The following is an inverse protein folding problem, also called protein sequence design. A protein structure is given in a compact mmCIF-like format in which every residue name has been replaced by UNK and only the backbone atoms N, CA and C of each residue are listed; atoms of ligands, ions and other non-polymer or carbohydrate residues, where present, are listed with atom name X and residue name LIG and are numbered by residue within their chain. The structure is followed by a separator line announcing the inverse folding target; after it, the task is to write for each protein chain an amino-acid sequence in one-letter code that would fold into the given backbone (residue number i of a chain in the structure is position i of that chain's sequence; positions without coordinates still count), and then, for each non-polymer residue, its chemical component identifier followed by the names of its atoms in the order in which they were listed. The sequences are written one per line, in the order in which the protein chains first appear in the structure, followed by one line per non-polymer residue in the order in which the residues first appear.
data_IF_300363216924
#
_entry.id   IF_300363216924
#
_cell.length_a   1.000
_cell.length_b   1.000
_cell.length_c   1.000
_cell.angle_alpha   90.00
_cell.angle_beta   90.00
_cell.angle_gamma   90.00
#
_symmetry.space_group_name_H-M   'P 1'
#
loop_
_entity.id
_entity.type
_entity.pdbx_description
1 polymer ?
#
# COMPACT_ATOMS: atom_id res chain seq x y z
N UNK A 1 -12.13 5.33 9.64
CA UNK A 1 -10.95 6.23 10.02
C UNK A 1 -9.52 5.46 9.71
N UNK A 2 -8.58 6.61 9.13
CA UNK A 2 -7.32 6.05 9.03
C UNK A 2 -6.71 6.92 10.40
N UNK A 3 -5.70 5.56 10.93
CA UNK A 3 -5.15 6.71 12.22
C UNK A 3 -3.19 6.20 12.10
N UNK A 4 -2.60 7.30 12.09
CA UNK A 4 -1.45 7.57 12.05
C UNK A 4 -0.60 6.98 13.72
N UNK A 5 0.22 6.39 13.34
CA UNK A 5 1.30 6.04 15.04
C UNK A 5 1.27 6.92 15.90
N UNK A 6 1.47 8.16 15.46
CA UNK A 6 1.35 10.00 15.98
C UNK A 6 -0.10 9.51 16.90
N UNK A 7 -1.28 9.55 16.20
CA UNK A 7 -2.29 9.35 16.97
C UNK A 7 -2.24 8.38 17.82
N UNK A 8 -2.08 7.63 17.98
CA UNK A 8 -2.12 6.23 18.51
C UNK A 8 -1.31 6.80 19.99
N UNK A 9 -0.13 7.38 19.95
CA UNK A 9 0.72 7.93 21.06
C UNK A 9 -0.76 8.56 22.04
N UNK A 10 -1.58 9.25 21.96
CA UNK A 10 -2.54 9.83 22.62
C UNK A 10 -4.12 9.28 22.70
N UNK A 11 -3.94 8.07 22.42
CA UNK A 11 -4.99 7.18 23.08
C UNK A 11 -5.51 6.39 24.53
N UNK A 12 -6.57 6.44 24.82
CA UNK A 12 -6.52 6.41 26.20
C UNK A 12 -7.44 5.22 26.14
N UNK A 13 -8.95 4.99 25.83
CA UNK A 13 -10.59 4.40 25.78
C UNK A 13 -10.75 4.03 24.16
N UNK A 14 -10.06 4.82 23.26
CA UNK A 14 -9.88 4.44 22.58
C UNK A 14 -10.14 2.84 21.86
N UNK A 15 -11.60 2.42 21.37
CA UNK A 15 -11.38 1.00 20.90
C UNK A 15 -12.30 0.41 19.67
N UNK A 16 -11.58 0.45 18.68
CA UNK A 16 -12.51 0.53 17.48
C UNK A 16 -13.05 -1.77 18.07
N UNK A 17 -14.73 -1.52 17.30
CA UNK A 17 -15.23 -2.79 16.84
C UNK A 17 -13.96 -3.66 15.53
N UNK A 18 -13.98 -3.26 14.58
CA UNK A 18 -13.11 -3.51 13.54
C UNK A 18 -11.87 -2.91 13.43
N UNK A 19 -10.87 -3.57 13.40
CA UNK A 19 -9.10 -2.84 13.21
C UNK A 19 -8.69 -3.81 11.83
N UNK A 20 -7.85 -2.89 10.88
CA UNK A 20 -7.38 -3.59 9.83
C UNK A 20 -5.82 -3.10 9.68
N UNK A 21 -4.89 -3.93 9.75
CA UNK A 21 -3.48 -3.60 9.35
C UNK A 21 -3.22 -4.34 7.82
N UNK A 22 -2.20 -3.41 7.22
CA UNK A 22 -2.29 -3.34 5.72
C UNK A 22 -0.98 -4.13 5.66
N UNK A 23 -0.02 -3.76 6.34
CA UNK A 23 1.45 -3.89 6.40
C UNK A 23 1.73 -3.16 7.72
N UNK A 24 3.37 -3.85 7.97
CA UNK A 24 3.84 -3.37 8.77
C UNK A 24 5.73 -3.30 8.10
N UNK A 25 6.17 -2.41 8.01
CA UNK A 25 7.41 -1.50 7.16
C UNK A 25 7.80 -0.48 8.00
N UNK A 26 9.27 -0.76 7.35
CA UNK A 26 9.82 0.76 8.65
C UNK A 26 9.17 1.95 7.87
N UNK A 27 9.27 2.56 8.47
CA UNK A 27 8.49 3.99 8.97
C UNK A 27 8.84 5.02 9.96
N UNK A 28 8.83 6.33 9.87
CA UNK A 28 8.89 7.02 10.89
C UNK A 28 10.03 6.29 12.07
N UNK A 29 11.39 6.12 11.57
CA UNK A 29 12.11 5.53 13.13
C UNK A 29 12.82 6.66 13.69
N UNK A 30 12.47 7.49 12.26
CA UNK A 30 12.94 9.23 13.20
C UNK A 30 12.51 9.61 14.64
N UNK A 31 11.45 9.18 14.68
CA UNK A 31 10.47 9.24 15.88
C UNK A 31 10.00 8.37 17.06
N UNK A 32 10.30 7.02 16.47
CA UNK A 32 9.81 5.99 17.40
C UNK A 32 11.47 5.05 17.15
N UNK A 33 12.77 5.92 17.18
CA UNK A 33 14.00 5.04 16.83
C UNK A 33 14.29 3.40 17.02
N UNK A 34 13.01 3.19 16.53
CA UNK A 34 13.69 1.62 16.30
C UNK A 34 12.06 1.11 15.95
N UNK A 35 12.25 -0.02 14.76
CA UNK A 35 11.44 -1.04 14.65
C UNK A 35 10.62 -1.28 15.67
N UNK A 36 10.74 -2.10 15.98
CA UNK A 36 9.89 -2.86 17.52
C UNK A 36 9.27 -1.36 18.79
N UNK A 37 9.79 -0.27 18.63
CA UNK A 37 8.96 0.60 19.27
C UNK A 37 7.92 1.51 17.88
N UNK A 38 8.24 1.65 16.93
CA UNK A 38 6.99 1.83 15.89
C UNK A 38 5.77 0.40 15.83
N UNK A 39 6.15 -1.19 16.22
CA UNK A 39 5.19 -1.57 16.15
C UNK A 39 4.24 -1.77 16.97
N UNK A 40 4.79 -1.74 19.06
CA UNK A 40 4.24 -1.44 19.52
C UNK A 40 3.19 -0.23 19.73
N UNK A 41 3.35 0.93 18.95
CA UNK A 41 2.70 2.06 19.06
C UNK A 41 1.63 1.85 17.90
N UNK A 42 1.85 1.17 16.69
CA UNK A 42 0.72 0.74 15.79
C UNK A 42 -0.32 -0.07 16.66
N UNK A 43 0.28 -1.01 17.52
CA UNK A 43 -0.42 -2.27 18.08
C UNK A 43 -1.47 -1.38 19.13
N UNK A 44 -0.93 -0.09 19.51
CA UNK A 44 -2.15 0.33 20.60
C UNK A 44 -3.45 0.47 20.00
N UNK A 45 -3.58 0.60 18.73
CA UNK A 45 -5.14 0.52 17.77
C UNK A 45 -5.57 -0.66 18.65
N UNK A 46 -5.42 -1.65 18.85
CA UNK A 46 -6.06 -2.87 19.55
C UNK A 46 -6.21 -2.91 20.98
N UNK A 47 -5.07 -2.31 21.86
CA UNK A 47 -5.08 -2.46 22.91
C UNK A 47 -6.24 -2.45 24.09
N UNK A 48 -7.08 -1.66 23.75
CA UNK A 48 -8.22 -1.90 24.37
C UNK A 48 -9.56 -2.85 23.76
N UNK A 49 -9.14 -3.29 22.86
CA UNK A 49 -9.97 -4.47 22.38
C UNK A 49 -10.57 -5.25 23.33
N UNK A 50 -11.58 -6.14 22.91
CA UNK A 50 -12.25 -7.35 23.46
C UNK A 50 -12.07 -8.37 22.48
N UNK A 51 -12.24 -9.37 23.13
CA UNK A 51 -12.13 -10.67 22.57
C UNK A 51 -13.28 -10.85 21.09
N UNK A 52 -14.61 -9.83 21.40
CA UNK A 52 -15.76 -10.16 20.50
C UNK A 52 -14.97 -9.11 19.13
N UNK A 53 -14.32 -8.53 19.52
CA UNK A 53 -13.80 -7.03 18.41
C UNK A 53 -12.96 -7.96 17.31
N UNK A 54 -12.87 -7.42 16.22
CA UNK A 54 -12.32 -8.15 15.19
C UNK A 54 -11.09 -7.30 14.45
N UNK A 55 -9.68 -8.52 14.52
CA UNK A 55 -8.70 -7.92 13.97
C UNK A 55 -8.56 -8.54 12.42
N UNK A 56 -8.83 -7.34 11.32
CA UNK A 56 -8.33 -7.63 9.98
C UNK A 56 -6.83 -7.44 9.72
N UNK A 57 -6.32 -8.56 8.70
CA UNK A 57 -4.62 -8.20 8.83
C UNK A 57 -4.34 -9.37 7.56
N UNK A 58 -3.13 -8.64 6.59
CA UNK A 58 -2.21 -9.40 5.60
C UNK A 58 -1.63 -10.44 6.56
N UNK A 59 -2.26 -11.54 6.30
CA UNK A 59 -1.50 -12.84 6.53
C UNK A 59 -0.05 -13.00 5.62
N UNK A 60 -0.09 -12.52 4.71
CA UNK A 60 1.22 -12.58 3.44
C UNK A 60 2.37 -11.69 4.39
N UNK A 61 2.16 -10.65 5.31
CA UNK A 61 3.16 -10.13 5.89
C UNK A 61 3.62 -10.97 7.62
N UNK A 62 4.58 -11.15 7.12
CA UNK A 62 5.28 -12.02 8.16
C UNK A 62 5.30 -11.72 9.69
N UNK A 63 5.43 -9.86 9.79
CA UNK A 63 5.45 -9.34 11.04
C UNK A 63 3.96 -9.06 11.82
N UNK A 64 2.66 -8.80 10.89
CA UNK A 64 1.41 -8.91 11.08
C UNK A 64 1.26 -10.61 11.58
N UNK A 65 1.52 -11.20 10.62
CA UNK A 65 1.12 -12.93 11.06
C UNK A 65 1.60 -12.93 12.38
N UNK A 66 2.92 -13.27 12.73
CA UNK A 66 3.88 -12.70 13.92
C UNK A 66 2.79 -12.52 15.16
N UNK A 67 2.63 -11.40 14.84
CA UNK A 67 1.74 -10.66 16.12
C UNK A 67 0.56 -11.20 16.24
N UNK A 68 -0.29 -11.31 15.16
CA UNK A 68 -1.42 -11.82 15.39
C UNK A 68 -1.93 -13.34 15.50
N UNK A 69 -0.79 -14.09 15.51
CA UNK A 69 -1.43 -15.47 15.68
C UNK A 69 -2.05 -16.37 16.81
N UNK A 70 -0.77 -15.72 18.00
CA UNK A 70 -2.08 -16.11 19.13
C UNK A 70 -2.87 -14.67 19.76
N UNK A 71 -2.92 -13.75 19.10
CA UNK A 71 -4.38 -12.52 19.62
C UNK A 71 -5.52 -13.40 20.09
N UNK A 72 -5.66 -13.03 21.37
CA UNK A 72 -7.43 -13.68 21.69
C UNK A 72 -8.53 -12.97 21.00
N UNK A 73 -8.41 -12.22 19.93
CA UNK A 73 -9.27 -10.97 19.53
C UNK A 73 -9.72 -12.23 18.18
N UNK A 74 -11.08 -11.89 17.60
CA UNK A 74 -11.79 -12.67 16.51
C UNK A 74 -10.64 -12.23 15.38
N UNK A 75 -10.20 -13.06 14.66
CA UNK A 75 -9.09 -13.06 13.61
C UNK A 75 -10.06 -12.99 11.79
N UNK A 76 -9.60 -11.96 11.09
CA UNK A 76 -10.13 -11.76 9.86
C UNK A 76 -8.75 -12.02 9.34
N UNK A 77 -8.79 -12.80 8.06
CA UNK A 77 -7.35 -12.82 7.33
C UNK A 77 -7.40 -12.90 5.82
N UNK A 78 -6.54 -11.86 5.65
CA UNK A 78 -6.51 -11.69 3.86
C UNK A 78 -5.23 -11.83 3.02
N UNK A 79 -5.34 -12.64 2.05
CA UNK A 79 -3.32 -12.41 1.48
C UNK A 79 -3.83 -13.01 0.01
N UNK A 80 -2.65 -13.30 -1.03
CA UNK A 80 -2.96 -14.07 -1.91
C UNK A 80 -1.73 -14.89 -2.00
N UNK A 81 -1.10 -15.56 -1.17
CA UNK A 81 -0.20 -16.50 -0.89
C UNK A 81 -0.98 -18.24 -0.44
N UNK A 82 -2.54 -17.60 0.08
CA UNK A 82 -2.89 -18.99 0.75
C UNK A 82 -4.23 -18.35 0.10
N UNK A 83 -5.30 -20.07 0.36
CA UNK A 83 -6.40 -19.90 0.03
C UNK A 83 -7.37 -20.01 1.24
N UNK A 84 -6.70 -20.15 2.80
CA UNK A 84 -7.06 -20.39 3.88
C UNK A 84 -7.71 -18.71 4.52
N UNK A 85 -7.71 -17.60 3.34
CA UNK A 85 -8.67 -16.16 3.56
C UNK A 85 -10.29 -16.38 3.50
N UNK A 86 -10.94 -15.10 4.13
CA UNK A 86 -11.63 -14.77 3.84
C UNK A 86 -12.05 -14.57 2.61
N UNK A 87 -11.32 -13.55 1.84
CA UNK A 87 -11.24 -13.64 0.02
C UNK A 87 -10.16 -14.05 0.00
N UNK A 88 -9.50 -14.87 -1.14
CA UNK A 88 -8.56 -15.26 -1.22
C UNK A 88 -8.58 -15.42 -3.17
N UNK A 89 -7.26 -15.93 -3.66
CA UNK A 89 -7.03 -15.82 -5.25
C UNK A 89 -6.75 -17.37 -5.70
N UNK A 90 -7.41 -17.84 -6.48
CA UNK A 90 -7.66 -18.64 -7.19
C UNK A 90 -7.28 -18.45 -8.60
N UNK A 91 -6.68 -18.99 -9.56
CA UNK A 91 -6.94 -19.09 -11.19
C UNK A 91 -7.30 -17.72 -11.77
N UNK A 92 -6.61 -16.40 -11.45
CA UNK A 92 -6.78 -14.85 -11.20
C UNK A 92 -7.85 -14.95 -11.27
N UNK A 93 -8.84 -14.96 -10.16
CA UNK A 93 -9.96 -14.76 -9.89
C UNK A 93 -9.77 -14.42 -8.30
N UNK A 94 -10.26 -14.28 -7.78
CA UNK A 94 -11.01 -13.85 -6.35
C UNK A 94 -12.43 -14.60 -5.71
N UNK A 95 -12.04 -15.29 -4.88
CA UNK A 95 -13.27 -15.81 -4.43
C UNK A 95 -13.67 -15.89 -2.88
N UNK A 96 -14.56 -16.02 -2.53
CA UNK A 96 -14.99 -15.79 -1.16
C UNK A 96 -15.37 -17.57 -0.26
N UNK A 97 -14.59 -17.34 0.71
CA UNK A 97 -13.93 -18.75 0.67
C UNK A 97 -15.29 -19.91 1.29
N UNK A 98 -16.28 -19.03 2.47
CA UNK A 98 -17.29 -20.21 3.03
C UNK A 98 -18.57 -20.52 2.07
N UNK A 99 -18.95 -19.68 0.84
CA UNK A 99 -19.62 -19.98 -0.20
C UNK A 99 -18.69 -20.81 -1.24
N UNK A 100 -17.41 -20.93 -1.02
CA UNK A 100 -16.66 -20.96 -2.89
C UNK A 100 -17.35 -20.32 -4.07
N UNK A 101 -18.01 -18.46 -3.85
CA UNK A 101 -18.34 -18.24 -4.64
C UNK A 101 -17.36 -17.25 -5.59
N UNK A 102 -17.15 -17.20 -6.87
CA UNK A 102 -16.35 -16.49 -7.56
C UNK A 102 -17.02 -15.22 -7.36
N UNK A 103 -16.45 -14.37 -7.12
CA UNK A 103 -16.08 -12.74 -7.06
C UNK A 103 -15.95 -12.20 -8.61
N UNK A 104 -14.70 -12.00 -8.66
CA UNK A 104 -14.46 -11.09 -9.70
C UNK A 104 -13.13 -11.69 -10.77
N UNK A 105 -12.90 -11.72 -11.66
CA UNK A 105 -11.64 -11.88 -12.33
C UNK A 105 -10.82 -10.91 -11.94
N UNK A 106 -9.52 -11.22 -12.08
CA UNK A 106 -8.36 -10.14 -11.65
C UNK A 106 -8.20 -8.78 -13.17
N UNK A 107 -8.43 -9.51 -14.20
CA UNK A 107 -8.61 -8.42 -15.02
C UNK A 107 -9.38 -7.55 -15.36
N UNK A 108 -10.20 -7.81 -14.97
CA UNK A 108 -11.57 -7.18 -14.96
C UNK A 108 -11.60 -5.68 -13.57
N UNK A 109 -10.76 -5.72 -12.67
CA UNK A 109 -10.67 -4.63 -11.94
C UNK A 109 -9.64 -4.06 -12.50
N UNK A 110 -10.34 -2.69 -12.24
CA UNK A 110 -9.98 -1.40 -12.86
C UNK A 110 -8.44 -0.51 -12.26
N UNK A 111 -8.11 -0.75 -10.37
CA UNK A 111 -6.75 -1.01 -10.34
C UNK A 111 -6.18 -1.87 -10.37
N UNK A 112 -5.01 -1.36 -11.16
CA UNK A 112 -3.95 -2.47 -11.35
C UNK A 112 -3.11 -2.79 -10.32
N UNK A 113 -2.03 -3.81 -9.83
CA UNK A 113 -0.78 -4.27 -9.17
C UNK A 113 -1.34 -4.81 -8.27
N UNK A 114 -0.40 -5.51 -7.40
CA UNK A 114 -0.33 -6.68 -6.09
C UNK A 114 -1.30 -6.07 -5.26
N UNK A 115 -0.71 -4.55 -4.54
CA UNK A 115 -0.92 -3.97 -3.50
C UNK A 115 -2.21 -3.45 -3.93
N UNK A 116 -2.77 -3.06 -4.98
CA UNK A 116 -4.06 -2.74 -5.25
C UNK A 116 -5.15 -3.77 -5.07
N UNK A 117 -4.89 -5.32 -5.42
CA UNK A 117 -5.33 -6.41 -5.01
C UNK A 117 -5.29 -6.43 -3.84
N UNK A 118 -4.16 -6.60 -2.66
CA UNK A 118 -4.12 -6.21 -1.30
C UNK A 118 -5.34 -5.70 -0.84
N UNK A 119 -5.55 -3.97 -1.60
CA UNK A 119 -6.26 -3.55 -0.70
C UNK A 119 -7.56 -3.65 -0.75
N UNK A 120 -7.87 -4.13 -1.88
CA UNK A 120 -9.04 -4.62 -2.26
C UNK A 120 -9.84 -5.76 -1.59
N UNK A 121 -8.29 -6.78 -1.23
CA UNK A 121 -9.03 -8.20 -0.40
C UNK A 121 -9.19 -7.48 1.40
N UNK A 122 -8.55 -6.43 1.82
CA UNK A 122 -8.79 -5.63 2.83
C UNK A 122 -10.14 -5.37 3.01
N UNK A 123 -10.29 -4.24 2.07
CA UNK A 123 -11.76 -3.96 2.03
C UNK A 123 -13.20 -4.84 1.66
N UNK A 124 -12.89 -5.70 1.17
CA UNK A 124 -13.72 -6.80 1.04
C UNK A 124 -14.18 -7.24 2.48
N UNK A 125 -13.14 -8.04 2.98
CA UNK A 125 -13.01 -8.51 4.50
C UNK A 125 -13.22 -7.70 5.33
N UNK A 126 -13.40 -6.54 5.60
CA UNK A 126 -13.85 -6.02 6.30
C UNK A 126 -15.63 -5.52 5.64
N UNK A 127 -15.82 -5.53 4.87
CA UNK A 127 -17.13 -4.76 4.05
C UNK A 127 -18.02 -5.94 4.56
N UNK A 128 -17.29 -7.38 4.30
CA UNK A 128 -18.30 -8.78 4.82
C UNK A 128 -18.41 -8.90 6.02
N UNK A 129 -17.48 -8.45 6.87
CA UNK A 129 -18.07 -8.64 8.32
C UNK A 129 -18.87 -7.61 8.77
N UNK A 130 -19.05 -6.27 7.97
CA UNK A 130 -20.24 -5.32 8.13
C UNK A 130 -21.37 -6.12 7.72
N UNK A 131 -21.24 -7.26 7.42
CA UNK A 131 -22.70 -7.71 6.66
C UNK A 131 -22.80 -7.54 4.93
N UNK A 132 -22.22 -6.44 4.36
CA UNK A 132 -22.64 -6.34 3.21
C UNK A 132 -22.46 -7.37 2.15
N UNK A 133 -23.25 -7.39 1.19
CA UNK A 133 -23.41 -8.47 0.37
C UNK A 133 -22.46 -8.70 -0.86
N UNK A 134 -21.82 -9.81 -1.42
CA UNK A 134 -20.95 -10.25 -1.94
C UNK A 134 -21.18 -9.21 -2.97
N UNK A 135 -22.11 -9.07 -4.03
CA UNK A 135 -22.48 -8.41 -4.88
C UNK A 135 -22.17 -6.83 -4.74
N UNK A 136 -22.30 -6.53 -3.97
CA UNK A 136 -22.14 -4.84 -3.41
C UNK A 136 -20.74 -4.78 -3.58
N UNK A 137 -20.15 -5.50 -2.83
CA UNK A 137 -18.21 -5.89 -3.28
C UNK A 137 -17.83 -5.71 -4.55
N UNK A 138 -18.26 -6.61 -5.27
CA UNK A 138 -17.88 -7.00 -6.85
C UNK A 138 -18.03 -6.02 -7.60
N UNK A 139 -19.04 -4.60 -7.27
CA UNK A 139 -19.67 -3.87 -8.02
C UNK A 139 -18.66 -2.93 -7.59
N UNK A 140 -18.17 -2.66 -6.46
CA UNK A 140 -17.25 -1.76 -6.22
C UNK A 140 -15.84 -2.31 -6.52
N UNK A 141 -15.21 -3.58 -6.97
CA UNK A 141 -14.16 -3.96 -7.58
C UNK A 141 -14.37 -3.87 -9.21
N UNK A 142 -15.37 -3.69 -9.74
CA UNK A 142 -15.61 -3.13 -10.97
C UNK A 142 -15.66 -1.59 -11.47
N UNK A 143 -15.98 -0.56 -10.13
CA UNK A 143 -16.40 0.52 -10.64
C UNK A 143 -15.40 1.41 -10.20
N UNK A 144 -14.63 1.22 -9.23
CA UNK A 144 -13.70 2.07 -8.28
C UNK A 144 -12.47 2.35 -9.09
N UNK A 145 -12.42 3.96 -9.25
CA UNK A 145 -11.18 4.29 -10.00
C UNK A 145 -10.12 4.38 -9.43
N UNK A 146 -9.94 4.02 -8.31
CA UNK A 146 -8.64 4.78 -7.20
C UNK A 146 -9.18 6.30 -6.40
N UNK A 147 -7.72 6.68 -6.11
CA UNK A 147 -7.68 7.24 -5.06
C UNK A 147 -7.22 8.79 -5.94
N UNK A 148 -7.52 10.27 -6.10
CA UNK A 148 -6.76 10.89 -6.60
C UNK A 148 -5.43 11.33 -5.79
N UNK A 149 -4.41 11.48 -6.75
CA UNK A 149 -2.77 11.38 -6.30
C UNK A 149 -2.02 10.01 -6.18
N UNK A 150 -2.67 9.21 -5.98
CA UNK A 150 -2.42 7.68 -5.75
C UNK A 150 -2.25 6.78 -7.12
N UNK A 151 -1.33 7.00 -7.84
CA UNK A 151 -0.89 6.26 -9.27
C UNK A 151 -2.23 6.27 -9.99
N UNK A 152 -2.75 7.51 -10.13
CA UNK A 152 -3.96 8.14 -11.06
C UNK A 152 -3.45 8.67 -12.41
N UNK A 153 -3.99 7.70 -12.81
CA UNK A 153 -4.45 8.22 -14.85
C UNK A 153 -5.05 9.20 -14.85
N UNK A 154 -3.95 10.38 -15.16
CA UNK A 154 -4.80 11.92 -15.41
C UNK A 154 -5.12 12.14 -16.93
N UNK A 155 -4.20 11.47 -17.99
CA UNK A 155 -4.43 11.62 -19.09
C UNK A 155 -3.53 10.39 -20.31
N UNK A 156 -3.70 11.15 -21.35
CA UNK A 156 -2.92 10.35 -22.67
C UNK A 156 -2.59 11.59 -23.64
N UNK A 157 -1.71 12.22 -23.60
CA UNK A 157 -1.69 13.14 -25.21
C UNK A 157 -0.18 12.26 -26.25
N UNK A 158 -0.80 12.13 -27.29
CA UNK A 158 0.64 11.99 -28.22
C UNK A 158 0.70 10.44 -28.30
N UNK A 159 -0.05 9.51 -27.15
CA UNK A 159 0.35 8.41 -27.22
C UNK A 159 1.31 7.99 -25.71
N UNK A 160 1.67 9.28 -25.24
CA UNK A 160 2.00 8.93 -23.64
C UNK A 160 1.23 9.21 -22.74
N UNK A 161 1.14 8.33 -21.80
CA UNK A 161 0.12 8.60 -20.51
C UNK A 161 0.74 9.42 -19.45
N UNK A 162 -0.16 10.13 -18.95
CA UNK A 162 0.73 10.80 -17.59
C UNK A 162 -0.11 10.31 -16.34
N UNK A 163 0.67 10.18 -15.46
CA UNK A 163 0.21 9.24 -14.09
C UNK A 163 0.47 10.36 -12.58
N UNK A 164 -0.24 10.36 -11.71
CA UNK A 164 0.24 11.46 -10.67
C UNK A 164 -0.01 10.57 -9.61
N UNK A 165 1.24 10.55 -8.93
CA UNK A 165 1.34 9.49 -7.55
C UNK A 165 2.02 10.94 -6.35
N UNK A 166 1.54 12.02 -6.27
CA UNK A 166 2.61 12.74 -5.53
C UNK A 166 2.08 12.45 -4.30
N UNK A 167 1.39 11.35 -4.31
CA UNK A 167 0.89 10.96 -2.29
C UNK A 167 1.59 9.73 -2.03
N UNK A 168 2.99 9.51 -3.38
CA UNK A 168 3.77 8.55 -2.94
C UNK A 168 5.55 9.62 -1.96
N UNK A 169 4.86 9.84 -0.97
CA UNK A 169 6.07 10.72 0.26
C UNK A 169 6.79 9.84 0.68
N UNK A 170 7.27 8.75 0.21
CA UNK A 170 8.32 7.73 0.88
C UNK A 170 9.13 6.77 0.14
N UNK A 171 10.27 6.31 -0.02
CA UNK A 171 10.56 5.51 -1.01
C UNK A 171 9.95 4.21 -1.42
N UNK A 172 9.07 3.55 -0.18
CA UNK A 172 8.08 2.13 -0.53
C UNK A 172 7.29 2.35 -1.78
N UNK A 173 6.62 3.84 -1.40
CA UNK A 173 5.59 4.03 -2.34
C UNK A 173 6.21 4.79 -3.85
N UNK A 174 7.15 5.08 -3.75
CA UNK A 174 8.09 5.16 -5.15
C UNK A 174 8.28 3.93 -5.71
N UNK A 175 8.95 2.86 -5.14
CA UNK A 175 9.12 1.13 -5.34
C UNK A 175 7.99 0.92 -6.34
N UNK A 176 6.76 1.02 -5.58
CA UNK A 176 5.66 0.46 -6.11
C UNK A 176 5.08 1.26 -7.05
N UNK A 177 5.29 2.13 -7.46
CA UNK A 177 5.16 3.28 -8.39
C UNK A 177 6.30 2.65 -9.55
N UNK A 178 7.40 2.82 -9.55
CA UNK A 178 7.99 1.81 -10.40
C UNK A 178 7.78 0.20 -11.05
N UNK A 179 7.44 -0.39 -10.18
CA UNK A 179 7.46 -1.72 -10.17
C UNK A 179 5.73 -1.63 -11.04
N UNK A 180 5.00 -0.66 -10.69
CA UNK A 180 3.61 -0.64 -11.41
C UNK A 180 3.29 -1.04 -12.90
N UNK A 181 4.41 0.14 -13.62
CA UNK A 181 4.79 0.23 -15.11
C UNK A 181 5.68 -0.32 -15.41
N UNK A 182 5.61 -1.07 -17.10
CA UNK A 182 6.23 -1.77 -17.64
C UNK A 182 6.77 -1.06 -18.83
N UNK A 183 6.33 0.21 -19.07
CA UNK A 183 6.62 1.04 -20.15
C UNK A 183 7.95 1.61 -20.17
N UNK A 184 8.21 2.30 -21.51
CA UNK A 184 9.40 3.03 -21.24
C UNK A 184 8.54 4.42 -20.49
N UNK A 185 9.52 5.07 -19.23
CA UNK A 185 8.46 5.82 -18.13
C UNK A 185 10.19 6.71 -18.41
N UNK A 186 9.66 7.86 -18.09
CA UNK A 186 9.91 9.30 -17.73
C UNK A 186 9.37 9.47 -15.99
N UNK A 187 10.46 9.72 -14.96
CA UNK A 187 10.38 9.61 -13.41
C UNK A 187 10.40 11.23 -13.38
N UNK A 188 9.29 11.88 -12.63
CA UNK A 188 9.28 13.19 -12.11
C UNK A 188 9.42 12.98 -10.51
N UNK A 189 10.58 13.13 -10.03
CA UNK A 189 10.79 12.44 -8.69
C UNK A 189 11.31 13.71 -7.60
N UNK A 190 10.90 14.48 -6.93
CA UNK A 190 11.31 15.59 -6.11
C UNK A 190 10.59 16.02 -4.72
N UNK A 191 10.44 17.35 -4.63
CA UNK A 191 10.39 17.91 -3.33
C UNK A 191 11.16 18.03 -2.23
N UNK A 192 10.75 18.00 -0.93
CA UNK A 192 11.54 18.07 0.50
C UNK A 192 12.09 16.93 0.85
N UNK A 193 13.16 17.11 1.10
CA UNK A 193 13.67 15.89 1.58
C UNK A 193 13.37 15.50 3.32
N UNK A 194 13.00 14.64 3.53
CA UNK A 194 12.52 14.56 5.07
C UNK A 194 13.50 13.02 5.70
N UNK A 195 14.79 12.96 5.13
CA UNK A 195 15.51 12.08 6.30
C UNK A 195 16.11 11.06 4.85
N UNK A 196 15.41 11.31 3.91
CA UNK A 196 15.35 9.76 2.98
C UNK A 196 16.53 9.32 2.58
N UNK A 197 16.74 7.78 2.12
CA UNK A 197 17.73 7.43 1.28
C UNK A 197 17.13 7.38 0.06
N UNK A 198 17.73 8.27 -1.13
CA UNK A 198 17.14 7.83 -2.21
C UNK A 198 18.36 6.83 -2.66
N UNK A 199 19.26 6.39 -2.25
CA UNK A 199 19.98 5.14 -2.72
C UNK A 199 19.34 3.74 -2.92
N UNK A 200 18.31 3.77 -1.77
CA UNK A 200 17.55 2.66 -1.85
C UNK A 200 16.91 2.17 -3.10
N UNK A 201 16.45 3.18 -4.07
CA UNK A 201 15.48 3.37 -5.02
C UNK A 201 16.93 2.47 -5.99
N UNK A 202 18.54 2.39 -6.30
CA UNK A 202 18.80 2.76 -7.06
C UNK A 202 18.60 1.01 -7.80
N UNK A 203 18.69 0.01 -7.19
CA UNK A 203 18.39 -1.52 -7.31
C UNK A 203 17.15 -1.59 -8.52
N UNK A 204 16.13 -0.32 -7.58
CA UNK A 204 14.51 -0.90 -8.37
C UNK A 204 14.81 -0.15 -9.76
N UNK A 205 15.55 1.17 -9.69
CA UNK A 205 15.18 2.08 -11.04
C UNK A 205 16.51 1.40 -12.08
N UNK A 206 17.37 0.13 -11.87
CA UNK A 206 18.39 -0.34 -12.57
C UNK A 206 17.29 -1.71 -13.39
N UNK A 207 16.48 -1.80 -12.23
CA UNK A 207 15.55 -3.21 -12.70
C UNK A 207 14.53 -3.08 -13.69
N UNK A 208 14.16 -1.35 -13.94
CA UNK A 208 12.81 -1.12 -14.39
C UNK A 208 13.28 -0.50 -15.92
N UNK A 209 11.75 -0.31 -16.18
CA UNK A 209 11.74 0.40 -17.65
C UNK A 209 12.30 2.31 -17.49
N UNK A 210 12.30 2.71 -16.73
CA UNK A 210 12.47 4.20 -16.09
C UNK A 210 13.90 4.47 -17.24
N UNK A 211 13.83 5.56 -17.71
CA UNK A 211 14.64 5.85 -19.08
C UNK A 211 15.02 7.05 -18.69
N UNK A 212 14.35 7.93 -18.19
CA UNK A 212 14.80 9.22 -17.41
C UNK A 212 14.40 9.47 -16.20
N UNK A 213 15.01 10.41 -15.53
CA UNK A 213 14.34 10.90 -14.43
C UNK A 213 14.64 12.44 -14.28
N UNK A 214 13.72 13.08 -13.89
CA UNK A 214 13.49 14.57 -13.69
C UNK A 214 13.46 15.24 -12.24
N UNK A 215 14.87 15.20 -12.27
CA UNK A 215 14.84 15.50 -10.64
C UNK A 215 14.39 17.15 -9.99
N UNK A 216 13.60 17.12 -9.06
CA UNK A 216 13.02 19.01 -8.76
C UNK A 216 13.17 19.15 -7.07
N UNK A 217 12.87 20.37 -7.54
CA UNK A 217 12.55 21.19 -5.58
C UNK A 217 14.01 21.18 -4.40
N UNK A 218 14.31 21.03 -3.41
CA UNK A 218 14.68 20.87 -2.97
C UNK A 218 16.11 19.64 -2.79
N UNK A 219 15.59 18.69 -2.80
CA UNK A 219 15.55 16.88 -3.01
C UNK A 219 16.37 16.79 -4.16
N UNK A 220 16.46 18.01 -5.20
CA UNK A 220 17.31 17.69 -6.27
C UNK A 220 18.70 17.19 -6.67
N UNK A 221 19.55 17.86 -6.18
CA UNK A 221 20.77 17.51 -5.72
C UNK A 221 21.30 16.08 -4.95
N UNK A 222 20.01 15.63 -4.32
CA UNK A 222 20.28 14.82 -2.97
C UNK A 222 19.74 13.78 -3.84
N UNK A 223 19.00 13.54 -4.80
CA UNK A 223 18.30 12.65 -5.91
C UNK A 223 19.82 12.58 -6.84
N UNK A 224 20.37 13.55 -7.15
CA UNK A 224 21.29 13.49 -8.44
C UNK A 224 22.28 13.08 -7.87
N UNK A 225 22.60 13.04 -6.75
CA UNK A 225 23.93 12.54 -6.26
C UNK A 225 23.76 10.77 -5.69
N UNK A 226 22.65 10.52 -5.39
CA UNK A 226 22.25 9.31 -5.19
C UNK A 226 21.78 8.04 -6.18
N UNK A 227 21.43 8.81 -7.51
CA UNK A 227 21.23 8.18 -8.64
C UNK A 227 21.44 8.25 -9.81
N UNK A 228 21.92 9.65 -9.60
CA UNK A 228 22.66 9.73 -11.17
C UNK A 228 23.50 8.95 -12.29
N UNK A 229 24.29 7.88 -11.37
CA UNK A 229 24.67 7.16 -12.53
C UNK A 229 24.34 5.81 -12.37
N UNK A 230 23.04 5.63 -12.09
CA UNK A 230 21.96 4.43 -12.49
C UNK A 230 21.35 4.77 -13.58
N UNK A 231 20.71 6.13 -14.19
CA UNK A 231 20.02 6.49 -14.90
C UNK A 231 20.44 7.82 -15.68
N UNK A 232 19.40 7.94 -16.59
CA UNK A 232 20.34 9.86 -17.34
C UNK A 232 18.83 11.13 -16.34
N UNK A 233 19.62 11.13 -15.98
CA UNK A 233 18.79 12.16 -14.93
C UNK A 233 19.25 13.74 -15.37
N UNK A 234 18.22 14.44 -15.40
CA UNK A 234 17.88 16.22 -15.07
C UNK A 234 18.01 16.46 -13.74
N UNK A 235 18.32 17.61 -13.51
CA UNK A 235 17.87 18.27 -12.35
C UNK A 235 17.02 19.85 -13.28
N UNK A 236 15.50 19.63 -12.70
CA UNK A 236 14.85 21.21 -13.24
C UNK A 236 14.89 21.65 -12.15
N UNK A 237 14.53 23.30 -12.55
CA UNK A 237 14.24 24.32 -11.32
C UNK A 237 12.65 24.66 -11.25
N UNK A 238 12.05 24.47 -11.90
CA UNK A 238 10.84 24.77 -12.06
C UNK A 238 9.67 23.62 -12.63
N UNK A 239 8.41 23.14 -12.20
CA UNK A 239 7.56 22.59 -13.15
C UNK A 239 6.51 22.51 -13.94
#
# INVERSE_FOLDING_TARGET
LEISSFQLEFISSFRPNLSIYTNISEDHLDRHYSMQEYVKMKLRLVENCKKHDTVVFNEDDDVLKSIFHDSPLKKSTYGITSSNHTFYLKNDAIYHSSSNTFVIKIKDIKLKGQHNLLNFLAAASCAYIYGLKIEYIKNVFHTFKGIPHRIEYVTSLMGVEYINDSKATNINSVIVAIKTYNKPTILLLGGVNKGVDFGLLVPHIKNSNIKTILAYGEASEQIKSAIGDAVRLFTINDL
#
